data_IF_006976783711
#
_entry.id   IF_006976783711
#
_cell.length_a   1.000
_cell.length_b   1.000
_cell.length_c   1.000
_cell.angle_alpha   90.00
_cell.angle_beta   90.00
_cell.angle_gamma   90.00
#
_symmetry.space_group_name_H-M   'P 1'
#
loop_
_entity.id
_entity.type
_entity.pdbx_description
1 polymer ?
#
# COMPACT_ATOMS: atom_id res chain seq x y z
N UNK A 1 23.66 -2.68 -9.12
CA UNK A 1 23.23 -0.84 -9.19
C UNK A 1 22.06 -1.43 -8.09
N UNK A 2 22.06 -0.47 -7.59
CA UNK A 2 20.71 0.35 -6.28
C UNK A 2 20.18 1.26 -6.44
N UNK A 3 19.00 1.88 -6.71
CA UNK A 3 18.08 2.65 -6.40
C UNK A 3 17.45 2.79 -5.43
N UNK A 4 17.62 4.27 -4.59
CA UNK A 4 17.08 3.68 -3.33
C UNK A 4 16.15 5.25 -3.18
N UNK A 5 14.93 5.30 -2.28
CA UNK A 5 14.02 6.01 -2.63
C UNK A 5 13.72 6.89 -1.71
N UNK A 6 14.15 7.03 -0.08
CA UNK A 6 13.43 7.73 0.88
C UNK A 6 12.38 8.32 0.87
N UNK A 7 11.57 8.26 0.11
CA UNK A 7 10.22 8.64 0.46
C UNK A 7 9.32 7.15 -0.37
N UNK A 8 8.74 6.61 0.44
CA UNK A 8 7.86 5.58 0.07
C UNK A 8 6.60 5.67 0.71
N UNK A 9 6.38 6.82 0.65
CA UNK A 9 5.32 7.12 1.75
C UNK A 9 4.14 7.14 0.96
N UNK A 10 2.26 6.89 1.30
CA UNK A 10 1.38 6.36 0.63
C UNK A 10 1.42 7.32 -0.65
N UNK A 11 1.52 8.77 -0.68
CA UNK A 11 1.49 9.56 -1.68
C UNK A 11 1.98 9.61 -2.98
N UNK A 12 3.56 8.78 -2.55
CA UNK A 12 4.32 8.22 -3.72
C UNK A 12 3.97 7.36 -4.53
N UNK A 13 2.80 6.79 -3.55
CA UNK A 13 2.90 4.97 -4.66
C UNK A 13 1.43 5.49 -5.36
N UNK A 14 1.66 5.32 -6.64
CA UNK A 14 0.48 5.37 -7.20
C UNK A 14 0.16 4.25 -8.44
N UNK A 15 -1.10 4.42 -8.88
CA UNK A 15 -1.60 2.88 -9.56
C UNK A 15 -1.98 3.48 -10.84
N UNK A 16 -1.64 2.50 -12.13
CA UNK A 16 -2.12 2.82 -13.57
C UNK A 16 -3.96 2.35 -13.15
N UNK A 17 -4.65 3.24 -13.22
CA UNK A 17 -5.98 3.10 -13.01
C UNK A 17 -6.92 3.09 -14.35
N UNK A 18 -6.22 2.86 -15.47
CA UNK A 18 -7.12 2.40 -16.65
C UNK A 18 -7.67 0.89 -16.53
N UNK A 19 -7.67 0.02 -15.87
CA UNK A 19 -8.37 -0.94 -15.76
C UNK A 19 -9.73 -0.36 -15.02
N UNK A 20 -9.53 -0.07 -14.30
CA UNK A 20 -10.16 0.66 -13.28
C UNK A 20 -11.63 1.91 -13.82
N UNK A 21 -11.28 2.17 -15.11
CA UNK A 21 -12.16 3.32 -15.70
C UNK A 21 -12.01 3.16 -16.77
N UNK A 22 -12.47 2.06 -17.66
CA UNK A 22 -12.72 1.85 -19.38
C UNK A 22 -13.23 3.53 -19.77
N UNK A 23 -13.77 3.57 -19.27
CA UNK A 23 -14.24 5.56 -20.09
C UNK A 23 -13.17 6.80 -19.81
N UNK A 24 -12.32 6.33 -18.84
CA UNK A 24 -11.30 6.89 -18.84
C UNK A 24 -12.07 8.14 -17.11
N UNK A 25 -10.83 9.02 -16.35
CA UNK A 25 -11.73 9.61 -15.34
C UNK A 25 -10.92 11.13 -15.26
N UNK A 26 -11.51 12.01 -14.86
CA UNK A 26 -11.06 13.22 -14.59
C UNK A 26 -9.69 13.62 -14.09
N UNK A 27 -8.58 14.02 -14.51
CA UNK A 27 -6.94 14.41 -14.13
C UNK A 27 -7.09 14.20 -12.38
N UNK A 28 -7.94 15.50 -11.89
CA UNK A 28 -7.67 16.28 -11.08
C UNK A 28 -9.18 15.32 -9.93
N UNK A 29 -10.11 15.52 -10.32
CA UNK A 29 -11.22 15.14 -9.59
C UNK A 29 -11.19 13.48 -10.32
N UNK A 30 -10.42 12.52 -9.62
CA UNK A 30 -10.62 11.07 -9.95
C UNK A 30 -11.51 10.28 -10.36
N UNK A 31 -12.60 10.73 -9.20
CA UNK A 31 -13.99 9.92 -8.78
C UNK A 31 -15.04 10.60 -10.37
N UNK A 32 -14.41 11.64 -11.19
CA UNK A 32 -15.59 12.09 -12.43
C UNK A 32 -15.41 11.61 -13.31
N UNK A 33 -16.08 11.61 -14.60
CA UNK A 33 -15.88 11.66 -15.76
C UNK A 33 -14.87 12.43 -16.62
N UNK A 34 -14.39 12.01 -17.73
CA UNK A 34 -13.62 13.01 -18.04
C UNK A 34 -13.28 14.52 -18.22
N UNK A 35 -14.75 15.26 -18.63
CA UNK A 35 -15.44 16.47 -18.30
C UNK A 35 -15.11 16.96 -17.11
N UNK A 36 -15.14 15.91 -15.85
CA UNK A 36 -15.46 16.31 -14.56
C UNK A 36 -16.73 16.48 -14.56
N UNK A 37 -17.90 16.39 -15.09
CA UNK A 37 -19.28 16.52 -14.92
C UNK A 37 -19.85 15.36 -13.72
N UNK A 38 -19.99 14.69 -14.34
CA UNK A 38 -20.55 13.78 -13.33
C UNK A 38 -19.97 12.67 -12.83
N UNK A 39 -20.10 12.34 -11.28
CA UNK A 39 -19.19 11.32 -10.81
C UNK A 39 -19.08 9.59 -11.08
N UNK A 40 -18.54 9.23 -11.01
CA UNK A 40 -18.09 7.69 -11.59
C UNK A 40 -16.98 7.04 -10.10
N UNK A 41 -17.57 6.01 -10.18
CA UNK A 41 -16.52 4.70 -9.39
C UNK A 41 -16.21 4.40 -9.95
N UNK A 42 -15.13 3.60 -9.55
CA UNK A 42 -13.70 2.79 -9.89
C UNK A 42 -14.44 1.50 -10.18
N UNK A 43 -14.12 0.63 -11.16
CA UNK A 43 -14.14 -1.19 -10.80
C UNK A 43 -13.60 -1.05 -9.99
N UNK A 44 -14.25 -2.80 -9.07
CA UNK A 44 -13.20 -3.15 -8.63
C UNK A 44 -11.84 -3.83 -8.49
N UNK A 45 -10.47 -3.19 -8.30
CA UNK A 45 -9.13 -3.76 -8.56
C UNK A 45 -8.95 -5.58 -7.88
N UNK A 46 -9.91 -6.04 -7.24
CA UNK A 46 -9.99 -7.43 -7.20
C UNK A 46 -9.98 -8.54 -8.88
N UNK A 47 -11.19 -7.51 -9.25
CA UNK A 47 -11.51 -8.31 -11.06
C UNK A 47 -10.77 -7.33 -11.94
N UNK A 48 -10.44 -6.46 -11.83
CA UNK A 48 -9.49 -5.67 -12.93
C UNK A 48 -8.15 -5.12 -12.27
N UNK A 49 -7.25 -6.30 -12.48
CA UNK A 49 -5.76 -5.89 -11.63
C UNK A 49 -5.21 -4.47 -12.43
N UNK A 50 -4.66 -3.88 -11.22
CA UNK A 50 -3.50 -2.90 -11.66
C UNK A 50 -2.45 -3.08 -11.34
N UNK A 51 -1.79 -2.20 -12.01
CA UNK A 51 0.11 -2.11 -11.51
C UNK A 51 -0.01 -0.94 -10.82
N UNK A 52 1.00 -1.19 -9.78
CA UNK A 52 1.78 0.34 -9.07
C UNK A 52 2.93 0.52 -9.45
N UNK A 53 3.25 1.82 -8.69
CA UNK A 53 4.48 2.96 -9.16
C UNK A 53 4.89 3.38 -8.68
N UNK A 54 6.19 3.20 -8.59
CA UNK A 54 7.03 3.78 -7.58
C UNK A 54 6.56 5.54 -8.39
N UNK A 55 6.72 6.86 -7.88
CA UNK A 55 6.69 7.75 -7.94
C UNK A 55 7.83 8.33 -7.56
N UNK A 56 7.99 9.88 -7.89
CA UNK A 56 8.87 11.14 -7.51
C UNK A 56 10.18 10.81 -7.03
N UNK A 57 11.27 10.31 -7.54
CA UNK A 57 12.61 10.02 -7.66
C UNK A 57 12.88 11.71 -7.26
N UNK A 58 12.61 12.71 -6.79
CA UNK A 58 13.38 13.65 -5.62
C UNK A 58 14.80 13.60 -5.28
N UNK A 59 14.10 12.53 -3.93
CA UNK A 59 15.13 12.03 -3.00
C UNK A 59 16.06 11.13 -3.20
N UNK A 60 15.76 10.10 -4.51
CA UNK A 60 16.59 8.75 -4.62
C UNK A 60 18.05 8.83 -4.79
N UNK A 61 18.32 8.21 -4.69
CA UNK A 61 20.05 7.79 -4.89
C UNK A 61 20.48 6.94 -5.90
N UNK A 62 21.52 6.77 -6.22
CA UNK A 62 22.22 5.81 -7.65
C UNK A 62 23.68 5.47 -6.37
N UNK A 63 23.76 3.91 -6.45
CA UNK A 63 24.87 3.42 -5.76
C UNK A 63 25.38 2.36 -6.91
N UNK A 64 26.69 2.80 -7.33
CA UNK A 64 27.47 1.87 -8.26
C UNK A 64 27.65 0.20 -7.28
N UNK A 65 27.93 -1.03 -8.54
CA UNK A 65 28.27 -1.98 -7.62
C UNK A 65 29.54 -2.02 -6.73
N UNK A 66 29.85 -2.07 -4.91
CA UNK A 66 30.56 -1.60 -4.16
C UNK A 66 30.37 -0.72 -3.48
N UNK A 67 29.60 0.17 -4.03
CA UNK A 67 29.32 1.50 -2.89
C UNK A 67 28.86 1.08 -2.05
N UNK A 68 29.18 1.43 -0.42
CA UNK A 68 28.48 1.41 0.44
C UNK A 68 27.58 2.59 0.34
N UNK A 69 26.03 2.13 0.78
CA UNK A 69 25.10 2.85 0.66
C UNK A 69 24.79 3.73 1.89
N UNK A 70 25.58 4.45 2.05
CA UNK A 70 25.03 5.35 2.70
C UNK A 70 24.68 6.87 2.71
N UNK A 71 23.65 7.46 3.22
CA UNK A 71 23.10 8.59 2.99
C UNK A 71 22.83 9.46 4.54
N UNK A 72 22.93 10.45 4.44
CA UNK A 72 22.73 11.98 4.90
C UNK A 72 21.30 12.49 4.46
N UNK A 73 20.29 13.41 5.19
CA UNK A 73 19.28 14.23 5.32
C UNK A 73 18.31 13.71 6.29
N UNK A 74 17.40 14.36 6.65
CA UNK A 74 16.07 14.83 6.78
C UNK A 74 14.99 14.62 6.51
N UNK A 75 15.21 15.27 4.43
CA UNK A 75 13.90 14.97 3.81
C UNK A 75 13.36 14.01 3.54
N UNK A 76 12.27 14.14 3.45
CA UNK A 76 11.49 12.86 3.20
C UNK A 76 9.79 13.51 3.74
N UNK A 77 8.77 12.79 3.48
CA UNK A 77 7.17 12.84 3.94
C UNK A 77 7.35 12.35 5.15
N UNK A 78 7.61 11.37 5.10
CA UNK A 78 7.73 10.61 6.63
C UNK A 78 9.06 11.24 7.49
N UNK A 79 8.30 11.83 8.37
CA UNK A 79 9.83 12.02 9.12
C UNK A 79 9.72 11.32 10.66
N UNK A 80 9.42 10.34 10.75
CA UNK A 80 9.27 9.12 12.04
C UNK A 80 10.67 8.23 12.25
N UNK A 81 10.98 8.24 11.31
CA UNK A 81 12.48 7.33 10.99
C UNK A 81 13.33 7.76 11.99
N UNK A 82 14.09 7.19 13.37
CA UNK A 82 14.84 7.89 14.26
C UNK A 82 16.21 8.01 13.58
N UNK A 83 16.77 7.58 12.65
CA UNK A 83 17.74 7.37 11.97
C UNK A 83 17.65 8.95 10.78
N UNK A 84 16.57 9.54 10.99
CA UNK A 84 17.22 10.69 9.92
C UNK A 84 18.13 11.63 10.38
N UNK A 85 19.12 12.03 9.84
CA UNK A 85 20.10 13.00 10.61
C UNK A 85 20.89 13.50 8.98
N UNK A 86 20.91 15.11 9.37
CA UNK A 86 21.70 15.89 8.02
C UNK A 86 23.45 15.75 8.07
N UNK A 87 23.46 15.19 9.53
CA UNK A 87 24.92 15.06 9.91
C UNK A 87 25.47 13.48 10.18
N UNK A 88 24.63 12.36 10.12
CA UNK A 88 25.00 10.98 10.57
C UNK A 88 24.64 10.62 9.51
N UNK A 89 25.75 9.83 9.06
CA UNK A 89 24.90 8.91 7.50
C UNK A 89 24.02 7.44 8.16
N UNK A 90 23.32 7.12 7.30
CA UNK A 90 22.14 6.06 7.75
C UNK A 90 21.62 5.19 6.59
N UNK A 91 21.92 4.10 6.70
CA UNK A 91 21.09 3.40 5.91
C UNK A 91 19.85 3.29 5.12
N UNK A 92 19.81 3.74 3.68
CA UNK A 92 17.92 4.09 3.24
C UNK A 92 17.65 2.72 3.03
N UNK A 93 18.12 1.66 2.76
CA UNK A 93 17.50 0.31 2.35
C UNK A 93 16.66 0.32 3.82
N UNK A 94 16.84 0.22 4.97
CA UNK A 94 16.11 -0.03 6.06
C UNK A 94 15.09 1.31 6.81
N UNK A 95 15.71 2.56 6.01
CA UNK A 95 14.53 3.69 6.01
C UNK A 95 13.90 3.34 5.23
N UNK A 96 13.84 2.94 3.96
CA UNK A 96 12.47 2.17 3.00
C UNK A 96 11.42 1.15 3.48
N UNK A 97 12.23 0.57 4.27
CA UNK A 97 11.44 -0.59 4.89
C UNK A 97 10.15 0.04 6.52
N UNK A 98 11.07 0.66 6.48
CA UNK A 98 9.92 1.77 7.68
C UNK A 98 9.22 2.33 7.54
N UNK A 99 9.52 3.55 6.32
CA UNK A 99 8.53 4.05 5.80
C UNK A 99 7.14 2.97 5.53
N UNK A 100 7.69 1.86 4.45
CA UNK A 100 6.62 0.99 4.15
C UNK A 100 5.60 0.35 5.51
N UNK A 101 6.55 0.33 6.01
CA UNK A 101 5.97 -0.67 7.52
C UNK A 101 4.75 0.71 7.79
N UNK A 102 5.54 1.95 8.18
CA UNK A 102 4.59 2.96 8.69
C UNK A 102 3.14 2.82 7.28
N UNK A 103 3.18 2.68 5.97
CA UNK A 103 2.24 2.84 5.47
C UNK A 103 1.16 2.04 5.68
N UNK A 104 1.58 0.75 6.21
CA UNK A 104 0.93 -0.40 6.85
C UNK A 104 0.54 -0.20 7.73
N UNK A 105 0.85 0.35 8.88
CA UNK A 105 -0.09 1.19 10.03
C UNK A 105 -0.68 1.54 9.92
N UNK A 106 -0.23 2.96 9.11
CA UNK A 106 -1.58 4.43 9.23
C UNK A 106 -2.40 4.17 8.32
N UNK A 107 -1.71 3.67 7.21
CA UNK A 107 -2.84 3.90 5.51
C UNK A 107 -4.22 2.26 5.67
N UNK A 108 -3.57 1.23 6.40
CA UNK A 108 -4.53 -0.11 6.47
C UNK A 108 -5.07 -0.31 7.56
N UNK A 109 -3.93 -0.85 8.48
CA UNK A 109 -3.97 -1.21 10.63
C UNK A 109 -5.27 0.02 10.91
N UNK A 110 -4.46 1.16 10.81
CA UNK A 110 -5.53 1.92 11.34
C UNK A 110 -6.79 2.45 10.93
N UNK A 111 -7.22 2.69 9.67
CA UNK A 111 -7.79 3.20 9.06
C UNK A 111 -9.22 1.98 8.92
N UNK A 112 -8.49 0.83 8.96
CA UNK A 112 -9.60 -0.55 8.78
C UNK A 112 -9.30 -1.62 9.34
N UNK A 113 -10.61 -2.16 9.37
CA UNK A 113 -11.11 -4.10 10.77
C UNK A 113 -10.35 -4.47 9.63
N UNK A 114 -10.01 -5.86 10.14
CA UNK A 114 -9.69 -7.29 9.81
C UNK A 114 -8.50 -7.21 9.03
N UNK A 115 -7.69 -5.88 9.24
CA UNK A 115 -6.51 -5.85 8.47
C UNK A 115 -5.17 -6.38 9.32
N UNK A 116 -5.45 -6.93 10.94
CA UNK A 116 -4.73 -6.52 11.97
C UNK A 116 -3.66 -8.27 11.59
N UNK A 117 -3.80 -8.88 10.68
CA UNK A 117 -2.75 -9.82 10.17
C UNK A 117 -2.09 -9.86 9.19
N UNK A 118 -1.35 -8.28 9.04
CA UNK A 118 -0.25 -7.41 8.22
C UNK A 118 0.34 -6.87 9.82
N UNK A 119 -0.20 -6.89 11.05
CA UNK A 119 0.22 -6.06 11.96
C UNK A 119 2.00 -7.02 12.38
N UNK A 120 1.76 -8.13 12.73
CA UNK A 120 2.99 -8.82 12.76
C UNK A 120 4.10 -8.32 11.77
N UNK A 121 4.25 -8.19 10.62
CA UNK A 121 5.22 -7.42 9.60
C UNK A 121 5.49 -6.10 9.75
N UNK A 122 4.11 -4.85 9.54
CA UNK A 122 4.34 -4.43 10.11
C UNK A 122 5.10 -3.59 11.52
N UNK A 123 4.46 -4.05 12.58
CA UNK A 123 5.70 -4.18 13.47
C UNK A 123 7.08 -4.53 13.89
N UNK A 124 7.75 -5.41 12.86
CA UNK A 124 9.15 -6.10 12.81
C UNK A 124 9.81 -4.61 11.23
N UNK A 125 9.19 -4.38 10.71
CA UNK A 125 9.85 -3.13 9.68
C UNK A 125 9.53 -1.88 10.37
N UNK A 126 8.81 -1.45 11.37
CA UNK A 126 9.21 0.17 11.89
C UNK A 126 9.83 -0.25 13.47
N UNK A 127 10.81 -1.36 13.40
CA UNK A 127 11.52 -1.12 14.46
C UNK A 127 12.10 0.06 14.46
N UNK A 128 12.63 0.56 15.71
CA UNK A 128 13.56 1.53 16.15
C UNK A 128 14.80 1.66 15.49
N UNK A 129 15.32 0.37 16.19
CA UNK A 129 16.52 -0.05 15.83
C UNK A 129 16.43 -0.51 14.15
N UNK A 130 17.49 0.34 13.36
CA UNK A 130 17.64 0.05 11.82
C UNK A 130 18.09 -1.31 11.22
N UNK A 131 19.00 -2.04 12.42
CA UNK A 131 19.89 -3.51 11.95
C UNK A 131 18.63 -4.36 12.45
N UNK A 132 17.85 -4.68 13.09
CA UNK A 132 17.12 -5.47 13.32
C UNK A 132 15.37 -5.14 12.77
N UNK A 133 15.12 -4.41 11.52
CA UNK A 133 14.14 -4.22 10.66
C UNK A 133 14.42 -5.20 9.44
N UNK A 134 13.77 -6.12 9.27
CA UNK A 134 14.19 -7.16 8.13
C UNK A 134 14.19 -6.36 6.66
N UNK A 135 15.33 -7.21 5.53
CA UNK A 135 15.37 -6.71 4.54
C UNK A 135 14.05 -6.97 3.46
N UNK A 136 13.91 -6.23 2.15
CA UNK A 136 13.18 -6.27 1.48
C UNK A 136 12.60 -7.83 1.08
N UNK A 137 13.36 -8.59 0.52
CA UNK A 137 13.04 -9.75 -0.10
C UNK A 137 12.79 -10.49 1.61
N UNK A 138 12.98 -10.47 2.73
CA UNK A 138 13.18 -11.18 3.72
C UNK A 138 11.19 -10.82 4.69
N UNK A 139 11.29 -8.94 4.58
CA UNK A 139 9.75 -8.68 4.57
C UNK A 139 8.41 -9.21 3.13
N UNK A 140 8.95 -9.18 1.95
CA UNK A 140 8.23 -10.00 1.24
C UNK A 140 8.02 -11.61 1.56
N UNK A 141 8.56 -12.51 1.89
CA UNK A 141 8.64 -13.88 2.09
C UNK A 141 7.21 -13.81 3.34
N UNK A 142 7.39 -12.57 4.50
CA UNK A 142 6.70 -12.93 5.49
C UNK A 142 5.45 -12.12 4.72
N UNK A 143 5.38 -11.49 4.22
CA UNK A 143 4.34 -11.22 3.31
C UNK A 143 3.61 -12.31 3.36
N UNK A 144 4.23 -12.98 1.99
CA UNK A 144 4.23 -14.10 1.13
C UNK A 144 3.63 -15.07 2.65
N UNK A 145 3.96 -15.60 3.19
CA UNK A 145 3.39 -16.61 4.47
C UNK A 145 2.49 -15.47 5.00
N UNK A 146 2.15 -14.59 5.51
CA UNK A 146 0.96 -14.39 6.00
C UNK A 146 -0.46 -14.24 5.20
N UNK A 147 0.03 -14.11 3.53
CA UNK A 147 -0.83 -14.03 2.54
C UNK A 147 -1.43 -15.62 2.89
N UNK A 148 -0.72 -16.99 2.57
CA UNK A 148 -0.87 -18.06 2.38
C UNK A 148 -1.48 -18.68 3.73
N UNK A 149 -1.88 -18.18 4.73
CA UNK A 149 -3.00 -18.44 5.75
C UNK A 149 -4.56 -17.55 5.91
N UNK A 150 -4.54 -17.19 4.31
CA UNK A 150 -5.82 -16.44 3.99
C UNK A 150 -6.66 -17.12 3.22
N UNK A 151 -7.99 -16.73 2.99
CA UNK A 151 -8.79 -17.46 2.53
C UNK A 151 -9.32 -16.74 1.67
N UNK A 152 -9.62 -17.45 0.14
CA UNK A 152 -10.01 -16.15 -0.69
C UNK A 152 -11.35 -15.49 -0.43
N UNK A 153 -12.49 -15.86 0.26
CA UNK A 153 -13.33 -15.16 0.93
C UNK A 153 -12.75 -13.82 2.02
N UNK A 154 -11.77 -13.88 3.18
CA UNK A 154 -11.02 -13.09 3.75
C UNK A 154 -10.30 -12.01 2.65
N UNK A 155 -9.60 -12.44 1.53
CA UNK A 155 -9.08 -11.36 0.45
C UNK A 155 -10.19 -11.18 -0.32
N UNK A 156 -11.15 -11.49 -0.66
CA UNK A 156 -12.33 -10.76 -1.65
C UNK A 156 -13.46 -9.92 -0.68
N UNK A 157 -13.17 -9.77 0.48
CA UNK A 157 -14.48 -9.33 1.43
C UNK A 157 -13.71 -7.91 1.25
N UNK A 158 -14.74 -6.79 1.49
CA UNK A 158 -14.79 -5.70 1.09
C UNK A 158 -13.82 -5.04 2.43
N UNK A 159 -12.98 -4.07 2.11
CA UNK A 159 -12.22 -3.03 3.19
C UNK A 159 -13.69 -2.64 3.90
N UNK A 160 -13.15 -2.17 5.52
CA UNK A 160 -14.52 -2.03 6.33
C UNK A 160 -13.62 -0.24 7.09
N UNK A 161 -14.12 0.58 6.84
CA UNK A 161 -13.27 1.90 7.52
C UNK A 161 -14.24 1.83 8.76
N UNK A 162 -12.89 1.57 9.68
CA UNK A 162 -13.15 2.02 11.07
C UNK A 162 -14.18 3.20 11.48
N UNK A 163 -14.31 4.04 10.41
CA UNK A 163 -15.10 5.68 10.38
C UNK A 163 -16.61 5.61 10.09
N UNK A 164 -17.01 4.42 9.65
CA UNK A 164 -18.11 3.82 9.14
C UNK A 164 -19.24 3.89 10.25
N UNK A 165 -20.37 4.56 9.74
CA UNK A 165 -21.12 4.29 11.17
C UNK A 165 -22.22 2.89 10.61
N UNK A 166 -22.78 2.91 11.33
CA UNK A 166 -23.80 1.11 12.01
C UNK A 166 -24.95 1.14 11.25
N UNK A 167 -25.31 2.27 10.05
CA UNK A 167 -26.20 1.60 9.34
C UNK A 167 -25.21 1.41 7.92
N UNK A 168 -24.63 2.51 7.59
CA UNK A 168 -23.72 2.26 6.83
C UNK A 168 -22.74 0.92 6.26
N UNK A 169 -22.61 0.28 7.68
CA UNK A 169 -21.85 -1.05 7.66
C UNK A 169 -22.66 -1.85 6.59
N UNK A 170 -23.75 -1.66 7.67
CA UNK A 170 -25.19 -3.05 6.85
C UNK A 170 -25.28 -2.80 5.78
N UNK A 171 -25.54 -1.86 5.22
CA UNK A 171 -25.73 -1.68 3.32
C UNK A 171 -24.79 -2.32 2.90
N UNK A 172 -23.05 -1.73 3.02
CA UNK A 172 -22.12 -2.22 2.52
C UNK A 172 -21.80 -3.38 2.65
N UNK A 173 -21.84 -4.11 3.95
CA UNK A 173 -21.71 -5.37 3.84
C UNK A 173 -23.11 -6.66 3.18
N UNK A 174 -23.86 -5.94 3.19
CA UNK A 174 -25.01 -7.01 2.28
C UNK A 174 -24.66 -6.50 0.52
N UNK A 175 -24.24 -5.19 0.10
CA UNK A 175 -23.40 -5.29 -1.39
C UNK A 175 -22.53 -6.43 -1.69
N UNK A 176 -21.33 -6.65 -0.44
CA UNK A 176 -20.50 -7.23 -0.95
C UNK A 176 -20.86 -8.58 -0.40
N UNK A 177 -21.89 -8.73 0.61
CA UNK A 177 -22.29 -10.69 -0.08
C UNK A 177 -23.18 -10.62 -0.97
N UNK A 178 -23.60 -10.30 -1.34
CA UNK A 178 -24.60 -10.29 -2.99
C UNK A 178 -23.60 -10.47 -4.41
N UNK A 179 -22.58 -9.57 -4.05
CA UNK A 179 -21.41 -9.15 -5.40
C UNK A 179 -20.40 -10.85 -4.92
N UNK A 180 -20.36 -11.62 -3.82
CA UNK A 180 -19.39 -12.70 -3.57
C UNK A 180 -20.44 -13.72 -4.00
N UNK A 181 -21.89 -13.96 -3.67
CA UNK A 181 -23.20 -14.11 -4.20
C UNK A 181 -22.55 -14.51 -6.30
N UNK A 182 -23.06 -13.63 -6.60
CA UNK A 182 -22.76 -13.47 -7.60
C UNK A 182 -20.92 -14.17 -7.98
N UNK A 183 -20.55 -13.72 -7.99
CA UNK A 183 -19.19 -13.93 -8.45
C UNK A 183 -19.09 -15.51 -8.12
N UNK A 184 -19.46 -16.49 -7.05
CA UNK A 184 -19.35 -18.02 -6.87
C UNK A 184 -20.30 -18.30 -7.73
N UNK A 185 -21.70 -17.75 -7.96
CA UNK A 185 -22.57 -18.44 -9.09
C UNK A 185 -21.12 -18.21 -10.71
N UNK A 186 -20.66 -17.18 -11.29
CA UNK A 186 -20.29 -17.37 -12.15
C UNK A 186 -19.25 -18.25 -12.46
N UNK A 187 -18.35 -18.40 -11.31
CA UNK A 187 -17.32 -19.34 -11.40
C UNK A 187 -17.75 -20.71 -11.18
N UNK A 188 -19.02 -21.09 -11.07
CA UNK A 188 -19.16 -22.38 -11.09
C UNK A 188 -20.17 -22.65 -12.55
N UNK A 189 -20.00 -21.94 -13.56
CA UNK A 189 -20.63 -22.20 -14.52
C UNK A 189 -19.74 -21.75 -15.98
N UNK A 190 -18.39 -21.66 -15.45
CA UNK A 190 -17.04 -21.48 -16.31
C UNK A 190 -16.13 -22.78 -15.75
#
# INVERSE_FOLDING_TARGET
MFILRRDCAAANIMMDGRPLYPRGHHPVRMNYTPDGVYEIHPLNRQDHPVKYYYIDFGLSCHFAPGDVPLVVGTKGRDKEPPELSDKQPYNPFSLDIFILGNVYLKEFIQKYHGLDFLRPLASQMVKHDPAQRPTAPIALNMFRDIRARLTEPTLRWRLRSREETAPERVVYDTVAAAREGIYRIKKMIV
#
